data_IF_272743668618
#
_entry.id   IF_272743668618
#
_cell.length_a   1.000
_cell.length_b   1.000
_cell.length_c   1.000
_cell.angle_alpha   90.00
_cell.angle_beta   90.00
_cell.angle_gamma   90.00
#
_symmetry.space_group_name_H-M   'P 1'
#
loop_
_entity.id
_entity.type
_entity.pdbx_description
1 polymer ?
#
# COMPACT_ATOMS: atom_id res chain seq x y z
N UNK A 1 20.47 1.65 -11.66
CA UNK A 1 19.44 0.80 -10.81
C UNK A 1 18.39 2.19 -10.41
N UNK A 2 17.62 2.70 -10.79
CA UNK A 2 16.48 3.72 -10.23
C UNK A 2 15.84 3.42 -8.95
N UNK A 3 16.43 4.05 -8.27
CA UNK A 3 15.78 3.79 -6.84
C UNK A 3 14.34 4.40 -7.18
N UNK A 4 13.35 3.50 -6.99
CA UNK A 4 11.38 3.66 -7.48
C UNK A 4 11.04 4.57 -6.47
N UNK A 5 10.74 5.84 -5.84
CA UNK A 5 9.76 6.32 -5.10
C UNK A 5 8.48 6.44 -5.66
N UNK A 6 8.04 6.19 -3.63
CA UNK A 6 6.67 6.00 -4.12
C UNK A 6 5.90 6.91 -2.65
N UNK A 7 4.79 7.30 -2.78
CA UNK A 7 4.24 8.02 -2.09
C UNK A 7 3.66 7.82 -1.31
N UNK A 8 3.67 7.55 0.17
CA UNK A 8 2.94 6.82 1.22
C UNK A 8 1.46 7.09 0.90
N UNK A 9 0.82 6.03 1.26
CA UNK A 9 -1.00 5.94 1.29
C UNK A 9 -1.62 6.37 2.56
N UNK A 10 -0.54 6.82 3.37
CA UNK A 10 -1.21 7.39 4.97
C UNK A 10 -0.84 8.84 4.97
N UNK A 11 -0.11 9.12 4.18
CA UNK A 11 0.64 10.48 4.02
C UNK A 11 1.22 11.38 2.88
N UNK A 12 0.52 11.89 1.86
CA UNK A 12 1.12 12.28 0.91
C UNK A 12 2.37 13.39 0.80
N UNK A 13 2.88 13.99 2.36
CA UNK A 13 4.13 14.61 2.20
C UNK A 13 5.04 13.54 2.43
N UNK A 14 5.01 12.09 2.73
CA UNK A 14 5.95 11.08 2.58
C UNK A 14 6.55 10.40 1.43
N UNK A 15 7.55 10.88 0.78
CA UNK A 15 8.37 10.18 -0.43
C UNK A 15 9.43 8.96 0.08
N UNK A 16 9.09 7.71 -0.02
CA UNK A 16 9.79 6.43 0.89
C UNK A 16 10.03 5.54 -0.92
N UNK A 17 11.53 5.39 -0.30
CA UNK A 17 11.86 4.48 -1.56
C UNK A 17 11.31 2.79 -1.33
N UNK A 18 11.12 2.77 -2.53
CA UNK A 18 10.19 0.87 -2.68
C UNK A 18 10.66 0.10 -1.64
N UNK A 19 11.78 0.03 -2.04
CA UNK A 19 12.34 -1.08 -0.94
C UNK A 19 12.37 -1.02 0.42
N UNK A 20 12.31 0.25 1.12
CA UNK A 20 12.07 0.73 2.34
C UNK A 20 10.41 0.99 2.71
N UNK A 21 9.73 1.05 1.26
CA UNK A 21 8.02 1.32 2.11
C UNK A 21 7.40 -0.25 2.90
N UNK A 22 7.91 -1.34 2.84
CA UNK A 22 7.09 -2.06 3.60
C UNK A 22 7.62 -1.95 5.27
N UNK A 23 8.65 -1.51 5.65
CA UNK A 23 8.76 -1.28 7.16
C UNK A 23 8.59 -0.04 7.05
N UNK A 24 8.39 0.90 6.42
CA UNK A 24 7.69 2.44 6.49
C UNK A 24 6.26 2.57 6.92
N UNK A 25 5.22 1.44 5.74
CA UNK A 25 3.81 1.23 6.28
C UNK A 25 3.66 0.63 7.98
N UNK A 26 4.34 0.13 8.14
CA UNK A 26 4.41 -1.17 9.37
C UNK A 26 3.88 0.21 10.51
N UNK A 27 4.80 1.20 10.30
CA UNK A 27 4.82 2.54 11.37
C UNK A 27 4.15 3.35 10.90
N UNK A 28 4.06 3.67 9.95
CA UNK A 28 3.05 4.81 9.43
C UNK A 28 1.77 5.04 9.84
N UNK A 29 0.96 3.58 9.57
CA UNK A 29 -0.14 2.78 10.09
C UNK A 29 -0.84 3.15 11.18
N UNK A 30 0.37 2.84 12.51
CA UNK A 30 0.27 2.69 13.67
C UNK A 30 0.12 4.12 13.93
N UNK A 31 0.58 5.56 13.40
CA UNK A 31 0.47 6.92 13.58
C UNK A 31 -1.10 7.56 13.02
N UNK A 32 -1.18 7.06 11.67
CA UNK A 32 -2.46 7.33 10.63
C UNK A 32 -3.60 6.37 10.90
N UNK A 33 -3.79 5.94 11.99
CA UNK A 33 -4.63 4.18 12.42
C UNK A 33 -6.35 5.55 12.32
N UNK A 34 -6.46 6.61 12.84
CA UNK A 34 -7.11 7.31 13.19
C UNK A 34 -8.33 6.77 12.46
N UNK A 35 -8.87 6.73 11.77
CA UNK A 35 -9.97 6.66 10.36
C UNK A 35 -10.29 5.70 10.29
N UNK A 36 -9.76 4.28 10.42
CA UNK A 36 -9.91 2.77 9.72
C UNK A 36 -10.38 2.73 8.61
N UNK A 37 -10.17 4.05 7.74
CA UNK A 37 -10.66 3.94 6.13
C UNK A 37 -9.75 3.66 5.42
N UNK A 38 -8.66 3.27 5.65
CA UNK A 38 -7.35 2.38 4.76
C UNK A 38 -7.23 0.95 5.00
N UNK A 39 -7.48 0.22 4.43
CA UNK A 39 -6.61 -1.24 4.54
C UNK A 39 -5.62 -1.58 3.48
N UNK A 40 -4.79 -2.67 3.99
CA UNK A 40 -3.92 -3.37 2.93
C UNK A 40 -4.27 -4.46 2.21
N UNK A 41 -3.88 -4.30 1.04
CA UNK A 41 -3.99 -5.57 -0.08
C UNK A 41 -3.53 -6.98 0.71
N UNK A 42 -4.47 -7.40 0.15
CA UNK A 42 -4.32 -8.90 0.74
C UNK A 42 -3.14 -9.77 -0.04
N UNK A 43 -2.97 -9.18 -0.96
CA UNK A 43 -1.53 -9.97 -1.70
C UNK A 43 -0.39 -8.85 -2.00
N UNK A 44 -0.42 -7.49 -1.58
CA UNK A 44 0.91 -7.06 -1.51
C UNK A 44 0.53 -6.30 -0.34
N UNK A 45 1.25 -5.72 0.65
CA UNK A 45 1.56 -4.79 2.06
C UNK A 45 1.16 -3.29 1.49
N UNK A 46 2.28 -3.10 0.03
CA UNK A 46 2.34 -1.70 -0.07
C UNK A 46 1.29 -1.29 -0.61
N UNK A 47 0.66 -1.66 -1.05
CA UNK A 47 -0.91 -1.04 -1.58
C UNK A 47 -2.30 -0.83 -0.39
N UNK A 48 -1.78 -0.03 -0.08
CA UNK A 48 -3.17 0.69 0.72
C UNK A 48 -3.95 1.35 0.15
N UNK A 49 -5.20 0.77 0.32
CA UNK A 49 -6.43 1.61 -0.36
C UNK A 49 -7.53 1.43 0.52
N UNK A 50 -8.57 2.67 0.24
CA UNK A 50 -9.73 2.55 1.28
C UNK A 50 -10.40 0.90 1.08
N UNK A 51 -10.91 0.85 2.09
CA UNK A 51 -11.59 -0.34 2.85
C UNK A 51 -13.00 -0.68 1.67
N UNK A 52 -13.87 0.52 1.59
CA UNK A 52 -14.46 0.40 0.51
C UNK A 52 -14.33 -0.05 -1.01
N UNK A 53 -13.08 0.19 -1.37
CA UNK A 53 -12.58 0.01 -2.58
C UNK A 53 -11.57 -1.16 -2.76
N UNK A 54 -11.57 -2.15 -1.34
CA UNK A 54 -10.92 -3.02 -1.83
C UNK A 54 -11.19 -4.23 -2.83
N UNK A 55 -12.57 -4.13 -2.84
CA UNK A 55 -12.70 -5.65 -3.64
C UNK A 55 -12.66 -5.14 -4.96
N UNK A 56 -12.91 -4.06 -5.22
CA UNK A 56 -12.51 -3.58 -6.43
C UNK A 56 -11.14 -3.73 -6.57
N UNK A 57 -10.14 -2.94 -6.31
CA UNK A 57 -8.68 -3.47 -6.37
C UNK A 57 -8.31 -4.30 -6.05
N UNK A 58 -9.20 -5.67 -5.70
CA UNK A 58 -8.66 -7.08 -5.62
C UNK A 58 -8.93 -7.47 -6.90
N UNK A 59 -9.75 -7.14 -7.91
CA UNK A 59 -10.11 -7.47 -9.22
C UNK A 59 -9.25 -6.97 -10.17
N UNK A 60 -8.85 -5.80 -9.71
CA UNK A 60 -7.64 -5.31 -11.16
C UNK A 60 -6.03 -5.47 -10.22
N UNK A 61 -5.85 -5.72 -9.04
CA UNK A 61 -4.37 -5.84 -8.19
C UNK A 61 -3.54 -6.81 -9.13
N UNK A 62 -2.50 -6.16 -9.47
CA UNK A 62 -1.25 -6.17 -10.65
C UNK A 62 -0.84 -7.52 -9.67
N UNK A 63 -0.29 -7.85 -8.58
CA UNK A 63 -0.04 -8.72 -8.06
C UNK A 63 -0.75 -10.04 -7.39
N UNK A 64 -2.23 -9.69 -7.72
CA UNK A 64 -2.87 -10.85 -7.79
C UNK A 64 -3.06 -11.46 -8.96
N UNK A 65 -2.64 -10.84 -10.18
CA UNK A 65 -2.59 -11.09 -11.34
C UNK A 65 -1.28 -12.26 -11.46
N UNK A 66 -0.40 -11.76 -10.94
CA UNK A 66 0.61 -12.30 -11.36
C UNK A 66 1.37 -13.85 -10.82
N UNK A 67 -0.07 -13.98 -9.82
CA UNK A 67 0.40 -15.67 -9.70
C UNK A 67 -0.17 -16.61 -10.18
N UNK A 68 -0.94 -16.13 -11.61
CA UNK A 68 -1.15 -16.87 -12.30
C UNK A 68 -0.40 -17.36 -13.93
N UNK A 69 0.67 -17.26 -13.92
CA UNK A 69 1.56 -17.23 -14.64
C UNK A 69 2.83 -18.11 -14.13
#
# INVERSE_FOLDING_TARGET
MLDEMLVCPYNESHVIVRHRMPYHLVKCKKNHQENGTLQACPFNAMHVVRKVDIRQHIESCPDYRRQHL
#
